data_IF_043827401397
#
_entry.id   IF_043827401397
#
_cell.length_a   1.000
_cell.length_b   1.000
_cell.length_c   1.000
_cell.angle_alpha   90.00
_cell.angle_beta   90.00
_cell.angle_gamma   90.00
#
_symmetry.space_group_name_H-M   'P 1'
#
loop_
_entity.id
_entity.type
_entity.pdbx_description
1 polymer ?
#
# COMPACT_ATOMS: atom_id res chain seq x y z
N UNK A 1 -11.92 6.71 14.59
CA UNK A 1 -11.03 6.20 15.20
C UNK A 1 -11.58 5.32 16.29
N UNK A 2 -11.00 4.21 16.70
CA UNK A 2 -11.35 3.49 17.47
C UNK A 2 -11.41 3.45 18.63
N UNK A 3 -12.37 3.10 19.55
CA UNK A 3 -11.94 3.61 21.12
C UNK A 3 -12.49 2.46 22.01
N UNK A 4 -11.95 1.84 22.61
CA UNK A 4 -12.55 0.85 23.62
C UNK A 4 -12.91 -0.55 22.66
N UNK A 5 -11.97 -0.86 22.18
CA UNK A 5 -12.19 -2.52 21.70
C UNK A 5 -13.69 -1.83 20.62
N UNK A 6 -13.62 -1.26 20.10
CA UNK A 6 -15.04 -0.66 19.43
C UNK A 6 -14.55 0.53 18.28
N UNK A 7 -14.65 0.49 17.36
CA UNK A 7 -14.59 1.18 15.94
C UNK A 7 -16.10 2.07 15.90
N UNK A 8 -16.20 2.99 15.01
CA UNK A 8 -17.15 4.05 15.45
C UNK A 8 -18.45 3.47 13.86
N UNK A 9 -17.84 2.46 13.01
CA UNK A 9 -18.74 1.95 12.52
C UNK A 9 -19.36 0.82 12.72
N UNK A 10 -19.37 -0.01 14.13
CA UNK A 10 -19.46 -0.91 14.63
C UNK A 10 -21.19 -0.91 14.99
N UNK A 11 -21.76 0.22 15.34
CA UNK A 11 -22.81 0.49 15.35
C UNK A 11 -24.02 0.43 14.10
N UNK A 12 -23.14 0.86 12.82
CA UNK A 12 -23.84 0.02 11.30
C UNK A 12 -23.49 -1.09 10.44
N UNK A 13 -23.07 -1.97 11.46
CA UNK A 13 -22.49 -3.62 11.44
C UNK A 13 -22.75 -4.43 11.96
N UNK A 14 -23.75 -5.62 11.46
CA UNK A 14 -23.84 -6.60 12.28
C UNK A 14 -22.97 -7.49 13.03
N UNK A 15 -21.50 -7.91 12.11
CA UNK A 15 -20.63 -8.02 12.71
C UNK A 15 -19.37 -7.45 12.01
N UNK A 16 -18.12 -7.05 12.82
CA UNK A 16 -17.14 -6.57 11.99
C UNK A 16 -15.43 -7.25 12.90
N UNK A 17 -15.19 -8.29 11.86
CA UNK A 17 -13.60 -8.62 12.09
C UNK A 17 -12.50 -7.61 11.89
N UNK A 18 -11.95 -7.46 12.55
CA UNK A 18 -10.57 -6.58 12.79
C UNK A 18 -9.70 -6.60 13.03
N UNK A 19 -8.51 -6.48 13.06
CA UNK A 19 -7.70 -6.85 14.21
C UNK A 19 -7.09 -5.92 15.21
N UNK A 20 -7.86 -4.57 14.73
CA UNK A 20 -7.51 -3.27 16.04
C UNK A 20 -8.42 -3.46 16.67
N UNK A 21 -9.47 -4.26 16.83
CA UNK A 21 -10.39 -4.25 17.79
C UNK A 21 -9.65 -5.07 18.83
N UNK A 22 -8.79 -6.18 18.86
CA UNK A 22 -8.40 -7.06 19.66
C UNK A 22 -6.68 -6.59 20.01
N UNK A 23 -6.32 -5.99 18.98
CA UNK A 23 -4.77 -5.45 19.21
C UNK A 23 -4.88 -4.23 18.33
N UNK A 24 -4.79 -3.27 18.68
CA UNK A 24 -4.27 -1.96 18.34
C UNK A 24 -3.92 -1.62 17.25
N UNK A 25 -3.01 -1.17 15.94
CA UNK A 25 -2.51 -0.95 15.15
C UNK A 25 -1.44 -2.17 14.64
N UNK A 26 -2.55 -3.28 14.72
CA UNK A 26 -1.80 -4.27 14.14
C UNK A 26 -2.56 -4.70 13.11
N UNK A 27 -1.86 -3.70 11.33
CA UNK A 27 -2.53 -3.67 10.14
C UNK A 27 -1.57 -4.57 9.48
N UNK A 28 -0.64 -5.45 9.77
CA UNK A 28 -0.08 -6.47 9.05
C UNK A 28 -0.61 -7.66 8.87
N UNK A 29 -1.65 -7.99 9.74
CA UNK A 29 -2.59 -8.94 9.91
C UNK A 29 -3.54 -8.65 8.44
N UNK A 30 -3.57 -9.03 7.73
CA UNK A 30 -4.26 -8.71 6.56
C UNK A 30 -5.73 -8.88 5.76
N UNK A 31 -6.38 -8.53 5.07
CA UNK A 31 -7.79 -8.74 4.79
C UNK A 31 -7.89 -10.45 4.00
N UNK A 32 -6.71 -10.28 3.46
CA UNK A 32 -6.51 -12.00 2.73
C UNK A 32 -6.42 -12.84 3.58
N UNK A 33 -5.50 -13.02 4.97
CA UNK A 33 -5.32 -13.56 5.78
C UNK A 33 -7.03 -14.09 6.47
N UNK A 34 -7.36 -12.92 6.79
CA UNK A 34 -9.06 -13.18 7.77
C UNK A 34 -9.52 -13.70 6.61
N UNK A 35 -10.07 -13.35 5.80
CA UNK A 35 -10.81 -13.51 4.66
C UNK A 35 -10.94 -15.19 4.41
N UNK A 36 -9.57 -15.61 4.16
CA UNK A 36 -9.57 -17.08 4.28
C UNK A 36 -9.57 -17.67 5.46
N UNK A 37 -9.11 -17.54 6.51
CA UNK A 37 -9.41 -18.25 7.65
C UNK A 37 -10.69 -18.08 7.84
N UNK A 38 -11.77 -17.16 7.52
CA UNK A 38 -13.35 -17.12 7.40
C UNK A 38 -13.86 -18.19 6.29
N UNK A 39 -13.53 -17.93 5.24
CA UNK A 39 -13.72 -19.09 4.46
C UNK A 39 -13.24 -20.58 4.79
N UNK A 40 -12.70 -21.09 5.48
CA UNK A 40 -12.41 -21.96 6.14
C UNK A 40 -13.09 -22.46 7.24
N UNK A 41 -13.93 -21.56 7.93
CA UNK A 41 -14.80 -21.86 8.96
C UNK A 41 -15.89 -21.73 8.47
N UNK A 42 -16.62 -21.13 6.88
CA UNK A 42 -18.00 -21.32 6.29
C UNK A 42 -17.97 -22.84 5.66
N UNK A 43 -16.65 -22.97 4.94
CA UNK A 43 -16.77 -24.39 3.94
C UNK A 43 -15.47 -25.14 4.46
N UNK A 44 -15.39 -25.93 5.21
CA UNK A 44 -14.27 -26.58 5.57
C UNK A 44 -13.06 -27.52 4.20
N UNK A 45 -14.23 -27.94 3.29
CA UNK A 45 -13.70 -28.49 2.53
C UNK A 45 -12.76 -28.14 1.16
N UNK A 46 -13.22 -26.71 1.43
CA UNK A 46 -12.03 -25.35 0.62
C UNK A 46 -10.53 -25.27 0.82
N UNK A 47 -10.47 -25.57 2.03
CA UNK A 47 -9.34 -25.47 2.53
C UNK A 47 -7.91 -25.64 1.53
N UNK A 48 -7.90 -27.33 1.29
CA UNK A 48 -6.82 -27.22 0.36
C UNK A 48 -6.47 -26.64 -0.94
N UNK A 49 -7.25 -25.98 -1.14
CA UNK A 49 -7.80 -24.59 -2.41
C UNK A 49 -7.68 -23.32 -2.48
N UNK A 50 -7.56 -23.11 -0.67
CA UNK A 50 -7.36 -21.15 -0.91
C UNK A 50 -6.13 -21.27 0.32
N UNK A 51 -5.56 -22.42 0.59
CA UNK A 51 -4.79 -21.95 2.28
C UNK A 51 -3.17 -21.14 1.64
N UNK A 52 -3.28 -21.17 0.59
CA UNK A 52 -2.12 -20.26 -0.37
C UNK A 52 -2.08 -18.99 -0.15
N UNK A 53 -3.48 -18.59 -0.42
CA UNK A 53 -3.84 -16.97 -0.73
C UNK A 53 -3.42 -16.43 0.33
N UNK A 54 -3.49 -16.32 1.43
CA UNK A 54 -2.61 -15.60 2.69
C UNK A 54 -1.33 -15.44 2.54
N UNK A 55 -0.35 -15.87 1.86
CA UNK A 55 0.86 -15.76 0.99
C UNK A 55 0.96 -14.40 0.03
N UNK A 56 -0.39 -14.98 -0.92
CA UNK A 56 -0.19 -13.80 -2.21
C UNK A 56 -0.60 -12.24 -0.97
N UNK A 57 -2.27 -12.44 -0.42
CA UNK A 57 -2.50 -11.20 -0.28
C UNK A 57 -1.59 -10.40 0.80
N UNK A 58 -0.65 -11.34 1.61
CA UNK A 58 0.26 -10.66 2.50
C UNK A 58 1.38 -10.14 1.97
N UNK A 59 1.71 -10.52 0.73
CA UNK A 59 2.76 -10.00 -0.46
C UNK A 59 2.39 -8.79 -1.11
N UNK A 60 1.13 -8.97 -1.66
CA UNK A 60 -0.03 -7.67 -1.81
C UNK A 60 0.04 -6.49 -1.03
N UNK A 61 0.44 -6.75 0.31
CA UNK A 61 -0.11 -5.57 0.84
C UNK A 61 1.54 -5.60 1.74
N UNK A 62 2.29 -6.27 1.73
CA UNK A 62 3.88 -5.99 2.24
C UNK A 62 3.78 -5.93 3.62
N UNK A 63 3.08 -7.48 3.99
CA UNK A 63 2.68 -7.56 5.59
C UNK A 63 4.20 -7.99 6.00
N UNK A 64 4.49 -7.68 7.69
CA UNK A 64 5.81 -8.13 8.22
C UNK A 64 5.20 -8.83 9.34
N UNK A 65 4.25 -9.03 9.52
CA UNK A 65 3.50 -10.14 10.15
C UNK A 65 4.34 -11.70 10.61
N UNK A 66 4.25 -11.66 11.92
CA UNK A 66 4.46 -13.00 11.64
C UNK A 66 3.61 -14.25 11.67
N UNK A 67 2.61 -13.88 11.11
CA UNK A 67 1.47 -14.90 10.80
C UNK A 67 1.88 -15.14 9.37
N UNK A 68 2.34 -13.76 8.61
CA UNK A 68 2.70 -14.05 7.27
C UNK A 68 3.79 -14.90 6.71
N UNK A 69 5.08 -14.87 7.41
CA UNK A 69 5.72 -16.12 7.26
C UNK A 69 5.47 -17.63 7.58
N UNK A 70 4.59 -18.01 8.12
CA UNK A 70 3.39 -19.40 8.08
C UNK A 70 2.89 -19.30 6.98
N UNK A 71 2.50 -18.36 6.43
CA UNK A 71 1.64 -18.23 5.24
C UNK A 71 2.66 -18.78 4.44
N UNK A 72 3.92 -17.90 4.14
CA UNK A 72 4.44 -18.35 2.91
C UNK A 72 5.04 -19.62 3.18
N UNK A 73 5.41 -20.18 3.96
CA UNK A 73 5.88 -22.12 4.42
C UNK A 73 4.51 -22.61 3.68
N UNK A 74 4.01 -22.41 3.87
CA UNK A 74 2.31 -23.44 3.65
C UNK A 74 2.18 -23.29 1.90
N UNK A 75 2.36 -21.96 1.69
CA UNK A 75 2.13 -21.35 -0.08
C UNK A 75 3.14 -22.37 -1.12
N UNK A 76 4.14 -22.42 -0.24
CA UNK A 76 5.77 -22.78 -0.33
C UNK A 76 5.66 -24.65 -0.63
N UNK A 77 5.44 -25.03 0.61
CA UNK A 77 4.77 -26.04 0.35
C UNK A 77 3.44 -27.39 -0.13
N UNK A 78 2.19 -26.64 -0.21
CA UNK A 78 1.77 -26.70 -0.94
C UNK A 78 2.01 -26.89 -2.56
N UNK A 79 2.06 -25.49 -2.90
CA UNK A 79 2.18 -25.01 -4.55
C UNK A 79 3.24 -25.06 -5.18
N UNK A 80 4.38 -24.68 -4.58
CA UNK A 80 6.14 -24.90 -4.81
C UNK A 80 5.85 -23.19 -5.11
N UNK A 81 5.45 -22.11 -4.74
CA UNK A 81 4.90 -20.70 -4.78
C UNK A 81 6.90 -20.12 -4.34
N UNK A 82 7.57 -19.72 -4.15
CA UNK A 82 8.42 -19.33 -4.28
C UNK A 82 7.98 -17.39 -3.54
N UNK A 83 9.03 -16.84 -2.79
CA UNK A 83 8.92 -15.16 -2.92
C UNK A 83 8.88 -14.16 -4.19
N UNK A 84 9.43 -15.04 -4.66
CA UNK A 84 9.79 -14.46 -6.20
C UNK A 84 8.22 -14.74 -7.33
N UNK A 85 7.65 -16.26 -6.77
CA UNK A 85 6.43 -16.60 -7.42
C UNK A 85 5.47 -15.10 -7.02
N UNK A 86 5.33 -15.32 -5.53
CA UNK A 86 4.09 -14.12 -4.72
C UNK A 86 4.52 -12.70 -5.10
N UNK A 87 5.75 -12.50 -5.05
CA UNK A 87 5.70 -10.99 -5.64
C UNK A 87 5.21 -10.80 -7.35
N UNK A 88 5.66 -11.62 -8.40
CA UNK A 88 5.18 -12.11 -9.32
C UNK A 88 3.68 -11.49 -9.82
N UNK A 89 2.93 -12.28 -8.80
CA UNK A 89 1.36 -12.71 -9.23
C UNK A 89 1.00 -11.31 -8.08
N UNK A 90 1.53 -11.25 -7.02
CA UNK A 90 0.91 -9.75 -6.74
C UNK A 90 0.65 -8.78 -7.67
N UNK A 91 2.28 -8.13 -8.02
CA UNK A 91 2.42 -7.35 -9.21
C UNK A 91 1.09 -7.39 -10.51
N UNK A 92 0.96 -8.95 -10.83
CA UNK A 92 0.17 -9.28 -12.00
C UNK A 92 -1.20 -8.71 -11.78
N UNK A 93 -1.41 -9.29 -10.78
CA UNK A 93 -3.08 -8.92 -9.94
C UNK A 93 -3.50 -7.38 -10.21
N UNK A 94 -2.55 -6.52 -9.57
CA UNK A 94 -2.28 -5.17 -9.34
C UNK A 94 -2.84 -4.30 -10.83
N UNK A 95 -1.90 -4.76 -11.75
CA UNK A 95 -1.53 -4.32 -13.56
C UNK A 95 -2.70 -4.89 -14.12
N UNK A 96 -3.26 -5.89 -13.90
CA UNK A 96 -4.76 -6.11 -14.48
C UNK A 96 -6.38 -5.57 -13.80
N UNK A 97 -5.88 -5.70 -12.11
CA UNK A 97 -7.09 -4.82 -11.74
C UNK A 97 -7.07 -3.34 -12.08
N UNK A 98 -6.25 -2.53 -12.48
CA UNK A 98 -5.87 -1.36 -13.02
C UNK A 98 -6.32 -1.39 -14.56
N UNK A 99 -6.44 -2.49 -15.05
CA UNK A 99 -7.46 -2.26 -16.69
C UNK A 99 -8.84 -2.58 -16.60
N UNK A 100 -8.84 -4.00 -15.97
CA UNK A 100 -10.06 -4.56 -15.52
C UNK A 100 -11.38 -3.38 -15.29
N UNK A 101 -10.99 -2.25 -14.01
CA UNK A 101 -11.60 -1.56 -13.54
C UNK A 101 -12.45 -1.62 -12.26
N UNK A 102 -14.11 -2.22 -13.36
CA UNK A 102 -15.51 -2.11 -12.45
C UNK A 102 -15.59 -3.52 -12.31
N UNK A 103 -15.09 -4.15 -13.94
CA UNK A 103 -14.74 -5.66 -13.51
C UNK A 103 -14.62 -6.64 -12.37
N UNK A 104 -15.02 -7.34 -12.05
CA UNK A 104 -14.63 -8.70 -11.32
C UNK A 104 -13.03 -9.13 -11.22
N UNK A 105 -13.19 -9.55 -12.74
CA UNK A 105 -11.84 -10.44 -12.73
C UNK A 105 -12.30 -11.82 -13.54
N UNK A 106 -13.69 -12.59 -13.21
CA UNK A 106 -13.77 -13.51 -13.33
C UNK A 106 -13.59 -14.46 -14.10
N UNK A 107 -12.35 -15.47 -14.02
CA UNK A 107 -12.49 -16.43 -15.30
C UNK A 107 -10.75 -16.26 -15.57
N UNK A 108 -10.62 -15.01 -14.89
CA UNK A 108 -8.59 -14.83 -15.03
C UNK A 108 -8.31 -14.76 -13.56
N UNK A 109 -8.99 -14.10 -13.14
CA UNK A 109 -8.13 -13.70 -11.70
C UNK A 109 -8.22 -15.02 -10.79
N UNK A 110 -8.83 -16.33 -10.96
CA UNK A 110 -8.79 -17.88 -10.16
C UNK A 110 -7.71 -18.14 -11.03
N UNK A 111 -7.20 -18.14 -12.23
CA UNK A 111 -6.23 -18.22 -12.77
C UNK A 111 -4.86 -17.80 -12.42
N UNK A 112 -4.22 -16.61 -12.35
CA UNK A 112 -3.84 -15.84 -11.20
C UNK A 112 -3.43 -15.72 -9.42
N UNK A 113 -4.34 -16.47 -9.00
CA UNK A 113 -4.33 -16.81 -7.57
C UNK A 113 -3.88 -17.93 -7.99
N UNK A 114 -3.90 -19.38 -8.73
CA UNK A 114 -3.59 -20.77 -8.77
C UNK A 114 -4.96 -21.30 -7.75
N UNK A 115 -6.42 -20.77 -8.23
CA UNK A 115 -7.56 -21.47 -7.38
C UNK A 115 -8.32 -22.58 -8.62
N UNK A 116 -7.53 -22.70 -10.02
CA UNK A 116 -7.73 -23.90 -10.70
C UNK A 116 -7.16 -25.29 -10.60
N UNK A 117 -6.06 -24.96 -9.99
CA UNK A 117 -5.35 -26.34 -9.77
C UNK A 117 -4.52 -26.59 -10.51
N UNK A 118 -4.01 -25.70 -12.00
CA UNK A 118 -3.30 -25.71 -13.06
C UNK A 118 -2.52 -24.75 -12.96
N UNK A 119 -1.43 -25.24 -12.38
CA UNK A 119 -0.21 -24.24 -12.47
C UNK A 119 0.65 -24.52 -13.52
N UNK A 120 0.72 -25.00 -14.27
CA UNK A 120 0.88 -24.55 -15.62
C UNK A 120 0.55 -23.64 -16.28
N UNK A 121 -1.04 -23.64 -16.40
CA UNK A 121 -1.90 -22.55 -16.63
C UNK A 121 -1.78 -21.61 -15.98
N UNK A 122 -1.53 -20.63 -14.65
CA UNK A 122 -0.87 -20.06 -13.75
C UNK A 122 0.20 -19.69 -14.37
N UNK A 123 1.38 -20.49 -14.52
CA UNK A 123 3.04 -20.05 -14.35
C UNK A 123 3.04 -19.32 -16.24
N UNK A 124 2.08 -19.84 -17.25
CA UNK A 124 2.21 -19.37 -18.34
C UNK A 124 1.81 -18.37 -18.82
N UNK A 125 0.66 -17.14 -17.91
CA UNK A 125 -0.30 -16.53 -17.61
C UNK A 125 0.92 -15.23 -16.78
N UNK A 126 1.25 -15.97 -15.48
CA UNK A 126 2.12 -14.71 -14.61
C UNK A 126 3.06 -14.59 -15.59
N UNK A 127 3.75 -15.75 -15.71
CA UNK A 127 5.31 -15.39 -16.99
C UNK A 127 5.08 -14.49 -17.97
N UNK A 128 4.05 -14.38 -18.60
CA UNK A 128 3.66 -13.82 -19.87
C UNK A 128 3.53 -12.40 -19.83
N UNK A 129 2.66 -11.95 -18.05
CA UNK A 129 2.42 -10.33 -17.98
C UNK A 129 3.29 -9.86 -17.42
N UNK A 130 4.06 -10.45 -16.19
CA UNK A 130 4.88 -10.18 -15.51
C UNK A 130 5.88 -9.16 -16.04
N UNK A 131 6.49 -9.70 -17.15
CA UNK A 131 7.62 -8.96 -18.07
C UNK A 131 7.35 -7.42 -18.61
N UNK A 132 6.09 -7.46 -19.01
CA UNK A 132 5.32 -5.76 -19.28
C UNK A 132 4.89 -5.32 -17.98
N UNK A 133 4.56 -5.81 -17.22
CA UNK A 133 4.64 -5.06 -16.03
C UNK A 133 5.55 -4.35 -15.19
N UNK A 134 6.59 -4.77 -15.37
CA UNK A 134 8.06 -4.86 -15.02
C UNK A 134 8.89 -3.79 -15.96
N UNK A 135 8.70 -3.50 -17.33
CA UNK A 135 9.10 -2.76 -17.88
C UNK A 135 7.99 -1.56 -17.92
N UNK A 136 6.76 -1.19 -17.63
CA UNK A 136 5.94 -0.41 -17.37
C UNK A 136 5.81 0.52 -16.45
N UNK A 137 6.32 -0.48 -15.40
CA UNK A 137 7.22 0.21 -13.90
C UNK A 137 8.33 0.94 -13.68
N UNK A 138 9.53 0.07 -14.68
CA UNK A 138 10.46 0.80 -14.68
C UNK A 138 10.92 1.99 -15.71
N UNK A 139 9.90 1.91 -16.32
CA UNK A 139 10.25 3.33 -17.73
C UNK A 139 9.37 4.26 -16.80
N UNK A 140 7.87 4.13 -16.23
CA UNK A 140 7.67 5.22 -15.39
C UNK A 140 8.33 5.86 -14.07
N UNK A 141 9.45 4.99 -13.65
CA UNK A 141 10.10 5.42 -12.41
C UNK A 141 11.18 6.10 -13.07
N UNK A 142 12.04 5.27 -14.11
CA UNK A 142 13.32 5.95 -14.79
C UNK A 142 12.55 7.70 -15.52
N UNK A 143 11.68 7.53 -15.89
CA UNK A 143 10.97 9.05 -16.25
C UNK A 143 10.77 10.01 -15.26
N UNK A 144 10.06 9.84 -14.25
CA UNK A 144 9.75 10.73 -13.02
C UNK A 144 10.58 11.14 -12.15
N UNK A 145 12.17 9.94 -11.60
CA UNK A 145 12.79 10.27 -10.88
C UNK A 145 13.55 11.33 -10.84
N UNK A 146 14.09 11.86 -12.29
CA UNK A 146 14.58 13.06 -12.33
C UNK A 146 14.43 14.56 -11.81
N UNK A 147 12.49 14.49 -11.90
CA UNK A 147 11.65 15.29 -11.18
C UNK A 147 11.52 15.01 -9.94
N UNK A 148 12.44 13.99 -8.73
CA UNK A 148 11.90 14.14 -7.45
C UNK A 148 12.69 14.91 -6.95
N UNK A 149 12.03 16.06 -6.07
CA UNK A 149 12.68 16.84 -5.32
C UNK A 149 13.28 16.02 -4.08
N UNK A 150 14.60 15.41 -3.32
CA UNK A 150 14.87 14.70 -2.22
C UNK A 150 15.97 15.84 -1.69
N UNK A 151 15.40 16.39 -0.45
CA UNK A 151 16.40 16.92 0.39
C UNK A 151 16.32 15.96 2.19
N UNK A 152 17.22 16.45 3.10
CA UNK A 152 17.62 16.14 3.96
C UNK A 152 16.86 17.16 5.11
N UNK A 153 16.21 17.18 5.61
CA UNK A 153 15.41 18.07 6.43
C UNK A 153 16.50 18.18 7.42
N UNK A 154 16.36 19.36 8.72
CA UNK A 154 17.05 19.88 9.72
C UNK A 154 17.54 18.67 11.12
N UNK A 155 15.94 18.16 10.39
CA UNK A 155 15.91 16.79 11.76
C UNK A 155 16.44 15.49 11.15
N UNK A 156 17.07 15.63 10.44
CA UNK A 156 17.83 14.20 9.61
C UNK A 156 16.42 13.60 8.46
N UNK A 157 15.53 13.58 8.40
CA UNK A 157 14.49 13.19 7.87
C UNK A 157 14.88 13.32 6.07
N UNK A 158 14.55 12.25 5.32
CA UNK A 158 14.68 12.41 3.93
C UNK A 158 13.52 12.74 3.18
N UNK A 159 13.25 13.87 2.93
CA UNK A 159 11.90 14.04 2.16
C UNK A 159 12.04 14.39 0.98
N UNK A 160 11.22 13.42 0.37
CA UNK A 160 11.19 13.28 -0.95
C UNK A 160 9.84 13.87 -1.73
N UNK A 161 10.03 14.59 -3.05
CA UNK A 161 8.54 15.47 -3.30
C UNK A 161 8.40 15.27 -4.76
N UNK A 162 7.46 15.15 -5.10
CA UNK A 162 6.80 14.69 -6.70
C UNK A 162 5.82 15.44 -6.95
N UNK A 163 5.56 16.23 -8.19
CA UNK A 163 4.39 16.37 -8.57
C UNK A 163 4.54 15.18 -9.37
N UNK A 164 3.20 14.36 -9.49
CA UNK A 164 2.83 13.53 -10.63
C UNK A 164 1.66 13.81 -11.42
N UNK A 165 1.13 14.85 -11.21
CA UNK A 165 0.60 15.75 -12.65
C UNK A 165 1.04 16.14 -13.58
N UNK A 166 2.13 16.92 -13.11
CA UNK A 166 3.29 16.95 -14.31
C UNK A 166 4.12 15.92 -14.69
N UNK A 167 4.72 15.24 -14.40
CA UNK A 167 6.35 14.34 -14.31
C UNK A 167 5.42 12.95 -14.39
N UNK A 168 4.37 12.67 -14.27
CA UNK A 168 3.78 11.30 -14.32
C UNK A 168 3.06 11.13 -15.79
N UNK A 169 3.01 9.87 -16.42
CA UNK A 169 1.74 9.70 -17.80
C UNK A 169 0.26 9.42 -16.66
N UNK A 170 -0.21 10.31 -17.25
CA UNK A 170 -1.94 10.55 -16.88
C UNK A 170 -2.62 9.52 -17.42
N UNK A 171 -3.47 8.49 -16.32
CA UNK A 171 -4.50 7.23 -17.21
C UNK A 171 -3.88 6.29 -17.34
N UNK A 172 -2.89 5.91 -16.99
CA UNK A 172 -1.53 4.97 -17.28
C UNK A 172 -1.20 4.33 -15.84
N UNK A 173 -0.77 2.80 -16.63
CA UNK A 173 -0.32 1.97 -15.03
C UNK A 173 1.03 2.88 -15.34
N UNK A 174 2.10 2.75 -14.36
CA UNK A 174 1.30 2.47 -12.91
C UNK A 174 0.33 3.77 -12.30
N UNK A 175 -0.27 3.40 -11.54
CA UNK A 175 -1.27 4.53 -10.83
C UNK A 175 -0.47 5.59 -9.94
N UNK A 176 -0.85 7.13 -10.09
CA UNK A 176 -0.39 7.63 -8.79
C UNK A 176 0.27 7.12 -7.34
N UNK A 177 -0.71 5.99 -6.72
CA UNK A 177 -0.34 5.40 -5.78
C UNK A 177 0.60 4.79 -5.59
N UNK A 178 0.44 3.93 -6.88
CA UNK A 178 1.76 3.18 -7.21
C UNK A 178 2.94 3.28 -7.15
N UNK A 179 2.80 4.53 -8.17
CA UNK A 179 4.26 5.18 -9.04
C UNK A 179 5.11 6.08 -7.78
N UNK A 180 4.38 6.89 -6.52
CA UNK A 180 4.65 7.24 -5.71
C UNK A 180 5.30 5.86 -4.36
N UNK A 181 4.72 4.85 -4.38
CA UNK A 181 5.54 3.52 -3.67
C UNK A 181 6.55 2.88 -4.65
N UNK A 182 6.67 3.29 -6.33
CA UNK A 182 8.18 2.98 -6.81
C UNK A 182 8.94 3.82 -5.95
N UNK A 183 8.43 4.89 -6.26
CA UNK A 183 9.85 5.99 -6.09
C UNK A 183 10.10 5.88 -4.25
N UNK A 184 9.08 5.60 -3.31
CA UNK A 184 9.82 5.30 -2.19
C UNK A 184 10.43 4.40 -2.16
N UNK A 185 10.21 3.13 -2.47
CA UNK A 185 11.05 1.88 -2.57
C UNK A 185 12.50 2.47 -3.04
N UNK A 186 12.43 2.86 -4.20
CA UNK A 186 13.75 3.47 -4.86
C UNK A 186 14.81 3.85 -3.95
N UNK A 187 14.16 4.94 -3.28
CA UNK A 187 15.31 5.69 -1.90
C UNK A 187 15.53 4.84 -1.14
N UNK A 188 14.22 3.72 -0.70
CA UNK A 188 14.80 2.57 0.50
C UNK A 188 15.86 1.97 0.13
N UNK A 189 15.57 1.01 -0.66
CA UNK A 189 16.82 0.65 -1.11
C UNK A 189 18.25 0.98 -1.43
N UNK A 190 18.11 2.93 -1.79
CA UNK A 190 19.38 3.56 -1.71
C UNK A 190 20.08 3.73 -0.60
N UNK A 191 19.12 4.17 0.54
CA UNK A 191 19.51 4.72 1.69
C UNK A 191 19.32 3.86 2.78
N UNK A 192 18.47 2.62 2.82
CA UNK A 192 18.11 1.68 3.93
C UNK A 192 16.71 1.50 4.19
N UNK A 193 15.93 0.73 4.41
CA UNK A 193 14.63 0.46 4.74
C UNK A 193 14.53 1.19 6.32
N UNK A 194 15.63 1.34 7.30
CA UNK A 194 15.79 1.81 8.46
C UNK A 194 15.85 3.24 8.29
N UNK A 195 16.71 4.07 7.21
CA UNK A 195 16.66 5.49 7.48
C UNK A 195 15.04 5.91 7.48
N UNK A 196 15.06 7.38 7.94
CA UNK A 196 13.59 8.16 7.88
C UNK A 196 13.76 8.58 6.67
N UNK A 197 12.87 8.29 5.90
CA UNK A 197 12.31 8.37 4.74
C UNK A 197 11.05 8.80 4.60
N UNK A 198 10.62 9.80 4.04
CA UNK A 198 8.90 10.33 3.46
C UNK A 198 9.33 11.02 1.90
N UNK A 199 8.54 10.30 1.35
CA UNK A 199 7.87 10.73 0.07
C UNK A 199 6.26 11.12 -0.49
N UNK A 200 6.50 12.21 -0.93
CA UNK A 200 5.05 12.90 -0.67
C UNK A 200 5.04 13.23 -2.33
N UNK A 201 3.68 12.45 -2.94
CA UNK A 201 3.72 12.71 -4.54
C UNK A 201 2.31 13.49 -4.46
N UNK A 202 2.38 14.36 -5.38
CA UNK A 202 1.27 15.22 -4.92
C UNK A 202 0.51 15.33 -6.25
N UNK A 203 -0.95 15.33 -6.99
CA UNK A 203 -1.67 16.29 -7.81
C UNK A 203 -2.11 17.39 -7.62
N UNK A 204 -3.27 17.72 -8.40
CA UNK A 204 -3.75 18.39 -8.30
C UNK A 204 -4.22 19.23 -7.23
N UNK A 205 -5.41 17.83 -6.60
CA UNK A 205 -6.08 18.05 -5.47
C UNK A 205 -6.27 17.03 -4.31
N UNK A 206 -4.95 16.40 -4.26
CA UNK A 206 -4.64 14.89 -3.62
C UNK A 206 -3.06 14.85 -3.51
N UNK A 207 -2.35 14.41 -2.42
CA UNK A 207 -1.25 13.84 -2.15
C UNK A 207 -1.28 12.16 -1.58
N UNK A 208 -0.27 11.77 -2.41
CA UNK A 208 -0.13 10.25 -1.49
C UNK A 208 0.96 10.40 -0.90
N UNK A 209 1.16 9.86 0.51
CA UNK A 209 2.30 9.88 1.54
C UNK A 209 2.26 8.24 1.77
N UNK A 210 4.25 7.97 1.66
CA UNK A 210 4.40 6.82 2.26
C UNK A 210 5.72 7.10 2.95
N UNK A 211 5.47 6.60 4.54
CA UNK A 211 6.78 6.89 5.32
C UNK A 211 7.71 5.05 5.29
N UNK A 212 8.71 5.40 5.52
CA UNK A 212 9.75 4.22 5.42
C UNK A 212 9.76 3.73 7.36
N UNK A 213 9.90 2.39 7.35
CA UNK A 213 9.81 2.21 8.69
C UNK A 213 10.69 3.49 10.23
N UNK A 214 11.75 3.73 9.31
CA UNK A 214 12.75 4.77 10.26
C UNK A 214 12.27 5.48 10.92
N UNK A 215 10.71 6.25 9.75
CA UNK A 215 10.05 7.27 10.45
C UNK A 215 9.31 6.99 11.51
N UNK A 216 9.58 5.65 12.36
CA UNK A 216 9.06 5.69 13.72
C UNK A 216 9.91 5.84 14.78
N UNK A 217 11.32 6.07 14.56
CA UNK A 217 12.16 7.17 15.50
C UNK A 217 11.25 8.37 15.43
N UNK A 218 10.90 8.78 14.43
CA UNK A 218 9.82 10.58 15.03
C UNK A 218 8.54 10.28 15.10
N UNK A 219 8.05 9.05 15.48
CA UNK A 219 6.50 9.06 16.19
C UNK A 219 5.73 9.51 14.89
N UNK A 220 6.07 9.19 13.58
CA UNK A 220 5.56 9.96 12.45
C UNK A 220 3.94 9.08 12.43
N UNK A 221 2.87 10.11 12.65
CA UNK A 221 1.04 9.16 12.12
C UNK A 221 0.69 10.31 11.68
N UNK A 222 0.50 10.11 9.96
CA UNK A 222 -0.53 10.47 8.91
C UNK A 222 -2.10 11.09 9.69
N UNK A 223 -1.94 10.19 10.57
CA UNK A 223 -3.66 10.50 11.39
C UNK A 223 -3.46 11.00 12.01
N UNK A 224 -2.39 11.78 12.42
CA UNK A 224 -2.46 12.51 13.54
C UNK A 224 -1.78 14.36 13.07
N UNK A 225 -1.37 14.27 11.80
CA UNK A 225 -1.44 15.64 10.92
C UNK A 225 -2.39 15.66 10.40
N UNK A 226 -3.28 15.02 9.90
CA UNK A 226 -4.15 15.36 8.97
C UNK A 226 -5.45 15.91 9.72
N UNK A 227 -5.75 15.55 11.34
CA UNK A 227 -6.48 16.77 12.03
C UNK A 227 -5.78 18.30 12.25
N UNK A 228 -4.73 18.28 12.67
CA UNK A 228 -4.12 19.40 12.45
C UNK A 228 -4.35 20.38 11.22
N UNK A 229 -3.77 19.86 10.10
CA UNK A 229 -4.02 20.41 8.84
C UNK A 229 -5.48 21.09 8.91
N UNK A 230 -6.37 20.15 8.86
CA UNK A 230 -8.11 20.86 9.03
C UNK A 230 -8.21 21.42 10.16
N UNK A 231 -7.90 21.54 11.38
CA UNK A 231 -7.86 22.80 12.01
C UNK A 231 -7.02 24.13 11.63
N UNK A 232 -5.84 24.29 11.38
CA UNK A 232 -4.78 25.44 10.79
C UNK A 232 -5.27 25.81 9.43
N UNK A 233 -6.39 24.97 8.61
CA UNK A 233 -6.73 25.46 7.20
C UNK A 233 -8.09 25.02 6.95
N UNK A 234 -9.43 25.60 8.14
CA UNK A 234 -10.79 24.75 7.70
C UNK A 234 -10.86 25.55 6.27
N UNK A 235 -10.61 26.03 5.36
CA UNK A 235 -10.85 26.31 4.12
C UNK A 235 -10.58 25.77 2.89
N UNK A 236 -9.52 24.36 3.67
CA UNK A 236 -8.86 23.63 2.41
C UNK A 236 -9.48 22.31 1.68
N UNK A 237 -10.62 21.88 3.10
CA UNK A 237 -11.57 21.04 2.19
C UNK A 237 -10.98 19.83 2.91
N UNK A 238 -10.09 19.66 3.47
CA UNK A 238 -9.12 18.44 3.71
C UNK A 238 -9.32 17.03 4.18
N UNK A 239 -9.20 16.47 3.52
CA UNK A 239 -9.51 14.93 4.10
C UNK A 239 -8.74 14.00 3.75
N UNK A 240 -8.83 13.03 4.27
CA UNK A 240 -7.88 11.53 4.11
C UNK A 240 -8.15 10.55 5.31
N UNK A 241 -6.69 10.01 5.09
CA UNK A 241 -6.70 8.93 5.87
C UNK A 241 -5.90 7.17 5.41
N UNK A 242 -5.61 6.26 5.77
CA UNK A 242 -5.21 5.15 5.71
C UNK A 242 -4.22 4.53 7.08
N UNK A 243 -3.30 4.07 6.92
CA UNK A 243 -2.16 3.34 7.67
C UNK A 243 -1.41 5.12 8.05
N UNK A 244 -0.88 5.14 9.08
CA UNK A 244 0.14 5.79 10.06
C UNK A 244 1.32 6.52 9.30
N UNK A 245 2.00 5.18 8.27
CA UNK A 245 2.77 5.60 7.48
C UNK A 245 2.51 5.21 6.10
N UNK A 246 1.21 5.28 5.50
CA UNK A 246 0.60 5.15 4.42
C UNK A 246 -0.51 5.89 4.07
N UNK A 247 -0.67 6.62 3.26
CA UNK A 247 -2.33 6.92 3.33
C UNK A 247 -2.00 8.30 1.97
N UNK A 248 -3.49 8.90 2.08
CA UNK A 248 -3.78 10.15 1.05
C UNK A 248 -4.29 10.70 1.81
N UNK A 249 -3.93 12.45 1.29
CA UNK A 249 -4.92 13.46 1.80
C UNK A 249 -5.31 13.70 0.45
N UNK A 250 -6.46 14.52 0.30
CA UNK A 250 -7.51 15.41 -0.67
C UNK A 250 -7.24 16.37 -0.06
N UNK A 251 -7.72 17.39 -0.97
CA UNK A 251 -7.67 19.19 -0.62
C UNK A 251 -8.11 20.22 -1.84
N UNK A 252 -8.77 21.07 -1.95
CA UNK A 252 -8.84 22.03 -2.76
C UNK A 252 -7.88 22.14 -3.50
N UNK A 253 -7.98 21.97 -4.70
CA UNK A 253 -6.69 22.54 -5.64
C UNK A 253 -6.53 23.81 -5.73
N UNK A 254 -7.10 24.95 -5.06
CA UNK A 254 -6.97 26.01 -5.11
C UNK A 254 -6.27 26.69 -3.77
N UNK A 255 -5.75 25.20 -2.79
CA UNK A 255 -5.63 25.45 -1.22
C UNK A 255 -3.64 24.60 -1.36
N UNK A 256 -3.85 23.91 -2.67
CA UNK A 256 -2.71 23.13 -2.80
C UNK A 256 -1.24 23.47 -2.13
N UNK A 257 -0.95 24.88 -2.44
CA UNK A 257 0.45 24.99 -1.47
C UNK A 257 0.11 25.24 -0.17
N UNK A 258 -0.58 26.08 0.25
CA UNK A 258 -0.82 26.03 1.24
C UNK A 258 -0.84 24.66 2.48
N UNK A 259 -1.88 23.79 1.59
CA UNK A 259 -1.30 22.47 2.24
C UNK A 259 -0.30 22.08 2.23
N UNK A 260 0.37 21.62 1.22
CA UNK A 260 1.71 20.84 1.14
C UNK A 260 2.84 21.77 2.25
N UNK A 261 2.76 22.75 1.78
CA UNK A 261 3.96 23.84 2.82
C UNK A 261 3.47 23.45 4.14
N UNK A 262 1.99 23.41 4.67
CA UNK A 262 2.10 23.18 6.22
C UNK A 262 2.10 21.63 6.43
N UNK A 263 2.00 20.83 5.44
CA UNK A 263 2.21 19.88 6.06
C UNK A 263 4.16 19.17 6.15
N UNK A 264 4.36 19.75 4.98
CA UNK A 264 6.18 19.96 5.31
C UNK A 264 6.45 20.43 6.84
N UNK A 265 5.67 21.49 6.97
CA UNK A 265 6.07 22.18 8.29
C UNK A 265 5.94 21.35 9.38
N UNK A 266 4.72 20.43 9.38
CA UNK A 266 4.67 19.17 10.44
C UNK A 266 5.58 18.52 10.70
N UNK A 267 6.45 18.31 9.18
CA UNK A 267 7.48 17.20 9.50
C UNK A 267 8.53 17.35 9.53
N UNK A 268 8.87 19.27 9.39
CA UNK A 268 10.10 19.51 9.85
C UNK A 268 10.36 19.35 11.71
N UNK A 269 8.72 20.02 12.42
CA UNK A 269 8.89 19.44 13.42
C UNK A 269 9.09 18.36 14.07
N UNK A 270 8.57 17.52 13.53
CA UNK A 270 9.12 16.28 13.97
C UNK A 270 9.89 15.91 14.68
N UNK A 271 10.45 15.21 16.36
CA UNK A 271 11.32 15.42 16.71
C UNK A 271 12.00 13.92 17.11
N UNK A 272 13.42 13.09 16.95
CA UNK A 272 13.18 11.98 17.05
C UNK A 272 13.43 11.73 18.76
N UNK A 273 12.01 10.43 19.14
CA UNK A 273 12.04 10.10 20.26
C UNK A 273 13.45 9.64 21.40
#
# INVERSE_FOLDING_TARGET
FVSENRALVDEYVDVHVNPHLVKRGYYELTAGMLATELARFIYPPVEEKIKHLPAIAGTGDRSNAPEFEQYKRIAKQMKGLTEEDLKKIAEVVDHEAYFWKFMDGKGIIEELLLLSGNLKRHRLLVDSIYPEVEEKQEKALRASLPHVKSVVLPNGIRFNTIDIELFAPKFSYPSPGKLGGLIHDHFKEKYGENSPILTLAYGPDFAVIRASDGMGEYNFDLNMIIPKLQELLPAAGIEGGGHSFAGSIKFFEGMRKEVLEEFAKQVVKLRKA
#
